data_IF_797903638377
#
_entry.id   IF_797903638377
#
_cell.length_a   1.000
_cell.length_b   1.000
_cell.length_c   1.000
_cell.angle_alpha   90.00
_cell.angle_beta   90.00
_cell.angle_gamma   90.00
#
_symmetry.space_group_name_H-M   'P 1'
#
loop_
_entity.id
_entity.type
_entity.pdbx_description
1 polymer ?
#
# COMPACT_ATOMS: atom_id res chain seq x y z
N UNK A 1 9.87 8.19 -22.33
CA UNK A 1 9.79 6.84 -23.44
C UNK A 1 10.46 5.70 -23.08
N UNK A 2 11.96 6.30 -23.28
CA UNK A 2 12.90 5.06 -22.60
C UNK A 2 12.34 4.95 -21.09
N UNK A 3 12.63 5.62 -19.84
CA UNK A 3 12.25 5.25 -18.75
C UNK A 3 10.90 4.48 -18.75
N UNK A 4 9.74 4.53 -19.40
CA UNK A 4 8.53 4.03 -19.40
C UNK A 4 8.53 2.31 -20.35
N UNK A 5 9.81 2.18 -20.89
CA UNK A 5 9.90 0.91 -21.77
C UNK A 5 10.60 -0.09 -20.53
N UNK A 6 11.94 0.60 -19.90
CA UNK A 6 12.43 0.05 -18.73
C UNK A 6 11.46 -0.70 -17.53
N UNK A 7 10.52 0.34 -16.99
CA UNK A 7 8.94 0.02 -15.99
C UNK A 7 8.39 -1.22 -17.09
N UNK A 8 8.46 -1.24 -18.06
CA UNK A 8 7.27 -2.03 -18.71
C UNK A 8 7.88 -3.50 -18.55
N UNK A 9 9.44 -3.57 -19.05
CA UNK A 9 10.28 -4.36 -19.31
C UNK A 9 10.77 -5.20 -17.48
N UNK A 10 10.73 -4.21 -16.57
CA UNK A 10 11.13 -5.16 -15.35
C UNK A 10 9.70 -5.37 -14.79
N UNK A 11 8.36 -4.68 -15.19
CA UNK A 11 7.07 -5.47 -14.77
C UNK A 11 6.68 -6.71 -15.28
N UNK A 12 6.98 -6.92 -16.81
CA UNK A 12 7.00 -8.17 -16.94
C UNK A 12 7.95 -8.96 -16.35
N UNK A 13 9.32 -9.06 -16.30
CA UNK A 13 10.01 -10.04 -15.56
C UNK A 13 9.31 -10.15 -13.96
N UNK A 14 8.72 -8.91 -13.22
CA UNK A 14 8.45 -9.34 -12.11
C UNK A 14 7.18 -10.09 -11.91
N UNK A 15 6.36 -9.63 -13.12
CA UNK A 15 4.93 -11.05 -13.09
C UNK A 15 5.43 -12.31 -13.17
N UNK A 16 6.69 -12.69 -13.76
CA UNK A 16 6.85 -14.04 -14.42
C UNK A 16 8.13 -14.33 -13.03
N UNK A 17 8.38 -14.01 -12.59
CA UNK A 17 9.54 -14.45 -11.78
C UNK A 17 8.89 -14.16 -9.94
N UNK A 18 8.18 -13.20 -9.73
CA UNK A 18 7.62 -12.86 -8.29
C UNK A 18 6.43 -13.40 -7.61
N UNK A 19 5.61 -14.04 -8.47
CA UNK A 19 4.43 -14.84 -8.58
C UNK A 19 4.93 -16.61 -8.16
N UNK A 20 6.09 -17.23 -9.34
CA UNK A 20 6.58 -18.20 -8.76
C UNK A 20 6.96 -18.45 -7.60
N UNK A 21 7.77 -17.43 -6.97
CA UNK A 21 8.73 -17.05 -5.87
C UNK A 21 7.69 -17.62 -4.53
N UNK A 22 6.73 -16.17 -4.84
CA UNK A 22 5.45 -16.57 -4.03
C UNK A 22 5.42 -17.98 -3.56
N UNK A 23 4.39 -18.82 -4.56
CA UNK A 23 4.08 -19.62 -4.83
C UNK A 23 4.88 -21.02 -4.19
N UNK A 24 5.98 -21.09 -4.46
CA UNK A 24 7.00 -22.23 -4.35
C UNK A 24 7.39 -21.81 -2.15
N UNK A 25 7.17 -20.14 -1.91
CA UNK A 25 7.59 -20.15 -0.49
C UNK A 25 6.49 -20.41 0.19
N UNK A 26 5.12 -20.12 -0.43
CA UNK A 26 4.05 -20.49 0.67
C UNK A 26 4.09 -21.66 0.33
N UNK A 27 3.83 -22.80 -0.49
CA UNK A 27 4.21 -24.60 -0.71
C UNK A 27 5.56 -24.96 0.41
N UNK A 28 6.59 -24.35 0.56
CA UNK A 28 7.84 -24.95 1.25
C UNK A 28 7.39 -24.63 2.62
N UNK A 29 6.75 -23.29 3.23
CA UNK A 29 6.57 -23.16 4.57
C UNK A 29 5.00 -23.88 4.99
N UNK A 30 4.44 -24.39 3.97
CA UNK A 30 3.20 -25.20 4.08
C UNK A 30 3.24 -26.66 4.67
N UNK A 31 4.20 -27.36 3.68
CA UNK A 31 4.92 -28.20 4.24
C UNK A 31 5.83 -28.46 5.17
N UNK A 32 6.74 -27.35 6.02
CA UNK A 32 7.61 -27.65 6.69
C UNK A 32 6.97 -27.46 7.35
N UNK A 33 5.68 -26.73 8.09
CA UNK A 33 4.29 -26.72 9.03
C UNK A 33 3.95 -28.02 9.30
N UNK A 34 3.47 -29.06 8.34
CA UNK A 34 2.63 -29.69 8.52
C UNK A 34 3.39 -30.91 9.34
N UNK A 35 5.28 -30.97 8.55
CA UNK A 35 6.11 -31.78 9.61
C UNK A 35 6.67 -31.81 10.71
N UNK A 36 6.44 -30.35 11.29
CA UNK A 36 7.06 -29.59 12.19
C UNK A 36 5.75 -29.30 13.69
N UNK A 37 5.04 -29.93 12.75
CA UNK A 37 3.83 -28.94 13.80
C UNK A 37 3.19 -27.82 14.67
N UNK A 38 4.49 -27.02 14.15
CA UNK A 38 4.89 -26.11 14.91
C UNK A 38 4.31 -24.44 14.80
N UNK A 39 2.75 -24.23 14.14
CA UNK A 39 2.97 -23.14 13.37
C UNK A 39 1.33 -22.87 13.49
N UNK A 40 0.51 -21.62 13.82
CA UNK A 40 -0.83 -21.31 13.13
C UNK A 40 -1.14 -21.15 12.19
N UNK A 41 -1.89 -21.61 11.05
CA UNK A 41 -2.03 -21.21 9.81
C UNK A 41 -2.42 -19.59 9.62
N UNK A 42 -3.31 -19.38 11.03
CA UNK A 42 -3.82 -17.86 10.92
C UNK A 42 -2.52 -16.55 10.82
N UNK A 43 -1.53 -17.11 11.35
CA UNK A 43 -0.49 -16.19 12.16
C UNK A 43 0.49 -15.92 10.53
N UNK A 44 0.75 -17.21 9.63
CA UNK A 44 1.02 -17.24 8.50
C UNK A 44 0.54 -16.20 7.37
N UNK A 45 -1.33 -16.66 7.38
CA UNK A 45 -1.93 -16.18 6.13
C UNK A 45 -2.37 -14.72 6.60
N UNK A 46 -2.01 -14.04 7.70
CA UNK A 46 -2.69 -12.82 8.49
C UNK A 46 -1.49 -11.89 7.74
N UNK A 47 -0.32 -11.79 7.74
CA UNK A 47 0.69 -11.39 6.94
C UNK A 47 0.56 -11.38 5.62
N UNK A 48 0.60 -12.29 4.69
CA UNK A 48 0.26 -12.63 3.57
C UNK A 48 -0.96 -11.99 3.12
N UNK A 49 -2.15 -11.74 3.69
CA UNK A 49 -3.27 -10.85 3.27
C UNK A 49 -2.83 -8.96 3.19
N UNK A 50 -2.40 -8.97 4.48
CA UNK A 50 -1.59 -7.84 4.88
C UNK A 50 -0.95 -7.02 3.59
N UNK A 51 0.29 -8.12 3.52
CA UNK A 51 0.74 -7.60 1.88
C UNK A 51 0.13 -7.23 0.90
N UNK A 52 -0.74 -8.15 0.37
CA UNK A 52 -1.49 -7.54 -0.64
C UNK A 52 -2.65 -6.78 -0.73
N UNK A 53 -3.10 -6.17 0.20
CA UNK A 53 -3.80 -5.01 1.05
C UNK A 53 -3.17 -3.80 0.45
N UNK A 54 -1.40 -3.78 1.17
CA UNK A 54 -0.83 -2.99 1.19
C UNK A 54 0.03 -2.47 -0.51
N UNK A 55 -0.03 -3.35 -1.01
CA UNK A 55 0.27 -3.36 -2.55
C UNK A 55 -1.33 -2.97 -3.57
N UNK A 56 -2.45 -3.24 -3.42
CA UNK A 56 -3.30 -2.85 -3.68
C UNK A 56 -3.94 -1.45 -3.20
N UNK A 57 -3.18 -0.80 -2.12
CA UNK A 57 -3.59 0.61 -1.88
C UNK A 57 -2.75 1.18 -2.20
N UNK A 58 -1.26 0.75 -2.74
CA UNK A 58 -0.37 1.73 -3.67
C UNK A 58 -0.72 1.52 -4.44
N UNK A 59 -1.27 0.50 -5.08
CA UNK A 59 -1.10 0.59 -6.73
C UNK A 59 -2.97 1.22 -6.88
N UNK A 60 -3.80 1.30 -6.46
CA UNK A 60 -4.93 2.19 -6.63
C UNK A 60 -4.42 3.60 -6.04
N UNK A 61 -3.70 3.91 -5.12
CA UNK A 61 -3.42 5.52 -5.29
C UNK A 61 -2.99 6.30 -6.56
N UNK A 62 -1.59 5.06 -6.55
CA UNK A 62 -0.95 5.19 -8.04
C UNK A 62 -1.90 5.08 -9.53
N UNK A 63 -2.75 4.34 -9.79
CA UNK A 63 -3.46 4.56 -10.71
C UNK A 63 -4.48 5.12 -10.59
N UNK A 64 -5.61 5.54 -9.83
CA UNK A 64 -6.70 6.27 -9.50
C UNK A 64 -6.73 7.71 -8.97
N UNK A 65 -5.21 7.93 -8.83
CA UNK A 65 -5.00 9.12 -8.33
C UNK A 65 -5.31 10.51 -8.66
N UNK A 66 -5.29 10.54 -9.86
CA UNK A 66 -6.38 11.76 -10.78
C UNK A 66 -7.82 11.65 -10.41
N UNK A 67 -8.02 10.74 -10.29
CA UNK A 67 -10.03 10.94 -9.82
C UNK A 67 -10.30 11.38 -8.52
N UNK A 68 -9.17 10.05 -7.51
CA UNK A 68 -9.33 10.85 -6.14
C UNK A 68 -8.97 12.13 -5.92
N UNK A 69 -8.35 13.15 -6.30
CA UNK A 69 -7.88 14.34 -6.20
C UNK A 69 -9.09 14.99 -6.70
N UNK A 70 -9.79 15.08 -7.98
CA UNK A 70 -11.01 15.27 -8.40
C UNK A 70 -12.56 15.16 -7.54
N UNK A 71 -12.51 13.74 -7.21
CA UNK A 71 -13.43 13.70 -5.90
C UNK A 71 -13.82 14.26 -4.90
N UNK A 72 -12.54 14.22 -3.90
CA UNK A 72 -12.05 14.76 -3.00
C UNK A 72 -11.73 16.56 -2.96
N UNK A 73 -12.09 17.02 -3.67
CA UNK A 73 -11.27 18.18 -4.58
C UNK A 73 -9.73 18.78 -3.68
N UNK A 74 -9.02 17.60 -3.77
CA UNK A 74 -7.85 17.78 -2.88
C UNK A 74 -6.59 18.80 -4.26
N UNK A 75 -6.01 20.04 -3.98
CA UNK A 75 -5.37 21.01 -4.49
C UNK A 75 -3.97 21.10 -3.39
N UNK A 76 -2.86 21.09 -3.91
CA UNK A 76 -1.92 21.61 -3.48
C UNK A 76 -0.43 20.60 -3.85
N UNK A 77 0.10 20.42 -2.72
CA UNK A 77 1.41 19.59 -2.38
C UNK A 77 1.12 18.59 -2.36
N UNK A 78 0.31 17.90 -1.62
CA UNK A 78 -0.70 16.55 -1.20
C UNK A 78 -1.83 16.44 -1.96
N UNK A 79 -1.48 15.30 -3.02
CA UNK A 79 -2.28 14.69 -3.52
C UNK A 79 -1.69 13.54 -3.93
N UNK A 80 -3.08 12.73 -4.11
CA UNK A 80 -2.72 11.00 -4.58
C UNK A 80 -2.25 10.85 -5.85
N UNK A 81 -1.84 9.44 -6.31
CA UNK A 81 -1.33 9.46 -7.56
C UNK A 81 0.15 9.44 -7.60
N UNK A 82 1.24 9.52 -6.40
CA UNK A 82 2.60 8.92 -6.34
C UNK A 82 2.68 7.54 -6.18
N UNK A 83 3.56 7.10 -7.11
CA UNK A 83 3.80 5.34 -6.70
C UNK A 83 4.33 5.21 -5.58
N UNK A 84 4.98 6.45 -4.97
CA UNK A 84 5.12 5.24 -3.50
C UNK A 84 4.95 6.06 -2.45
N UNK A 85 3.23 6.39 -2.36
CA UNK A 85 2.64 6.63 -1.57
C UNK A 85 1.26 5.41 -1.66
N UNK A 86 0.79 5.43 -0.51
CA UNK A 86 -0.73 4.92 -0.44
C UNK A 86 -1.85 5.84 -0.43
N UNK A 87 -2.80 5.42 -0.71
CA UNK A 87 -4.25 5.92 -0.69
C UNK A 87 -3.97 6.24 1.15
N UNK A 88 -4.00 5.44 1.67
CA UNK A 88 -3.74 5.51 3.64
C UNK A 88 -3.10 6.45 3.91
N UNK A 89 -1.85 6.71 3.42
CA UNK A 89 -0.87 7.30 3.73
C UNK A 89 -1.29 8.92 3.41
N UNK A 90 -1.30 8.84 2.16
CA UNK A 90 -1.90 10.49 1.75
C UNK A 90 -3.30 10.90 2.22
N UNK A 91 -4.54 9.91 2.28
CA UNK A 91 -4.93 10.40 3.37
C UNK A 91 -4.93 10.80 4.58
N UNK A 92 -4.14 10.27 5.01
CA UNK A 92 -3.88 10.36 6.46
C UNK A 92 -2.81 12.14 6.94
N UNK A 93 -2.07 12.18 6.00
CA UNK A 93 -1.21 13.61 5.30
C UNK A 93 -2.49 14.83 5.30
N UNK A 94 -3.13 14.40 4.24
CA UNK A 94 -4.44 15.30 3.90
C UNK A 94 -5.44 15.46 5.32
N UNK A 95 -5.58 14.77 5.77
CA UNK A 95 -5.98 14.80 7.28
C UNK A 95 -5.35 16.17 8.50
N UNK A 96 -3.84 15.82 8.28
CA UNK A 96 -2.81 16.18 9.37
C UNK A 96 -3.15 17.69 8.28
N UNK A 97 -3.02 18.25 7.49
CA UNK A 97 -2.68 19.41 7.17
C UNK A 97 -3.83 20.45 6.15
N UNK A 98 -5.18 19.62 5.73
CA UNK A 98 -5.62 20.48 5.01
C UNK A 98 -7.37 20.34 5.64
N UNK A 99 -7.69 18.73 5.75
CA UNK A 99 -9.44 18.64 6.23
C UNK A 99 -9.04 16.80 6.22
N UNK A 100 -10.53 16.89 6.87
CA UNK A 100 -10.69 15.06 6.57
C UNK A 100 -11.83 14.86 5.62
N UNK A 101 -11.07 13.74 5.29
CA UNK A 101 -12.06 13.02 4.20
C UNK A 101 -12.83 11.75 4.33
N UNK A 102 -14.08 11.55 3.98
CA UNK A 102 -14.64 10.48 4.09
C UNK A 102 -14.07 9.21 3.83
N UNK A 103 -13.18 9.03 2.95
CA UNK A 103 -12.42 8.12 2.45
C UNK A 103 -11.29 7.95 4.04
N UNK A 104 -10.82 8.83 5.13
CA UNK A 104 -10.12 8.42 5.49
C UNK A 104 -11.12 7.59 7.04
N UNK A 105 -12.54 8.40 7.54
CA UNK A 105 -12.78 7.53 8.18
C UNK A 105 -13.45 6.28 7.28
N UNK A 106 -13.36 5.98 6.71
CA UNK A 106 -13.81 4.44 6.02
C UNK A 106 -12.97 3.56 6.16
N UNK A 107 -11.12 3.61 5.95
CA UNK A 107 -10.31 3.57 5.88
C UNK A 107 -9.65 3.11 7.14
N UNK A 108 -9.95 4.08 8.52
CA UNK A 108 -9.70 3.64 9.68
C UNK A 108 -10.69 2.52 10.19
N UNK A 109 -12.13 2.78 9.46
CA UNK A 109 -13.20 1.84 10.37
C UNK A 109 -12.73 0.52 10.03
N UNK A 110 -12.28 0.11 9.14
CA UNK A 110 -11.70 -0.79 8.17
C UNK A 110 -10.40 -1.71 8.32
N UNK A 111 -10.12 -0.73 8.69
CA UNK A 111 -8.21 -1.19 8.86
C UNK A 111 -7.42 -1.22 10.26
N UNK A 112 -8.54 -0.42 11.20
CA UNK A 112 -8.07 -0.03 12.30
C UNK A 112 -8.03 1.60 12.63
N UNK A 113 -8.36 1.62 14.00
CA UNK A 113 -8.50 3.16 14.66
C UNK A 113 -6.97 3.51 14.17
N UNK A 114 -7.02 4.90 13.63
CA UNK A 114 -6.17 5.99 13.70
C UNK A 114 -5.18 5.12 12.69
N UNK A 115 -5.08 4.01 11.18
CA UNK A 115 -4.71 3.39 10.45
C UNK A 115 -4.05 4.34 8.99
N UNK A 116 -5.04 5.61 9.19
CA UNK A 116 -4.13 6.59 8.02
C UNK A 116 -3.22 7.69 8.02
N UNK A 117 -3.13 7.73 9.74
CA UNK A 117 -2.14 8.40 10.76
C UNK A 117 -0.87 7.89 10.77
N UNK A 118 -1.09 6.54 11.01
CA UNK A 118 -0.07 5.31 11.41
C UNK A 118 1.01 5.12 9.91
N UNK A 119 -0.10 4.84 8.93
CA UNK A 119 0.65 4.80 7.28
C UNK A 119 1.64 6.27 7.12
N UNK A 120 1.51 7.26 7.68
CA UNK A 120 2.04 8.37 7.20
C UNK A 120 3.51 7.80 7.48
N UNK A 121 4.77 8.06 6.62
CA UNK A 121 5.75 8.26 6.86
C UNK A 121 6.54 8.59 7.66
N UNK A 122 7.56 8.90 8.27
CA UNK A 122 8.19 9.39 8.86
C UNK A 122 8.98 10.75 8.31
N UNK A 123 9.55 10.32 7.40
CA UNK A 123 9.96 11.04 6.09
C UNK A 123 9.18 12.25 5.19
N UNK A 124 7.74 11.65 5.26
CA UNK A 124 6.50 12.81 4.51
C UNK A 124 6.17 13.64 6.07
N UNK A 125 5.95 12.97 7.46
CA UNK A 125 5.89 14.12 8.20
C UNK A 125 7.24 14.97 8.68
N UNK A 126 8.26 14.91 8.28
CA UNK A 126 9.30 15.47 8.54
C UNK A 126 9.24 16.33 6.92
N UNK A 127 9.09 16.12 6.01
CA UNK A 127 9.31 16.71 4.66
C UNK A 127 7.99 18.44 5.12
N UNK A 128 6.71 17.45 5.40
CA UNK A 128 5.52 18.93 5.63
C UNK A 128 5.60 19.55 6.52
N UNK A 129 6.60 18.95 8.12
CA UNK A 129 6.21 19.81 9.51
C UNK A 129 7.54 21.04 9.19
N UNK A 130 8.70 20.64 8.09
CA UNK A 130 9.49 21.41 8.05
C UNK A 130 9.57 22.65 6.61
N UNK A 131 8.26 22.47 5.76
CA UNK A 131 8.64 23.75 4.86
C UNK A 131 6.99 23.65 4.47
#
# INVERSE_FOLDING_TARGET
>A
MKKLIIEIGLFIMAILIFPLLFVVGIIYTCGKHIWKLDYSFSKQFTPILRSVNLILDGLANAGAGELLNDCFKITGSIKYGKWYQTISAVTGLILLHIKDTKMRIFLDKVLGKNHCVDAVSIEDKFYHENN
#
